data_IF_590319961311
#
_entry.id   IF_590319961311
#
_cell.length_a   1.000
_cell.length_b   1.000
_cell.length_c   1.000
_cell.angle_alpha   90.00
_cell.angle_beta   90.00
_cell.angle_gamma   90.00
#
_symmetry.space_group_name_H-M   'P 1'
#
loop_
_entity.id
_entity.type
_entity.pdbx_description
1 polymer ?
#
# COMPACT_ATOMS: atom_id res chain seq x y z
N UNK A 1 -28.25 -6.36 13.05
CA UNK A 1 -27.43 -5.56 12.61
C UNK A 1 -28.79 -4.27 11.83
N UNK A 2 -29.99 -4.26 11.25
CA UNK A 2 -30.88 -3.55 11.12
C UNK A 2 -31.00 -2.72 12.52
N UNK A 3 -31.63 -3.31 13.39
CA UNK A 3 -32.08 -2.42 14.89
C UNK A 3 -30.74 -1.54 15.24
N UNK A 4 -29.73 -2.10 15.44
CA UNK A 4 -28.35 -1.56 15.85
C UNK A 4 -28.26 -0.25 14.81
N UNK A 5 -28.12 -0.13 13.60
CA UNK A 5 -28.37 0.71 12.18
C UNK A 5 -29.47 2.10 12.67
N UNK A 6 -30.40 1.36 13.27
CA UNK A 6 -31.60 1.83 12.81
C UNK A 6 -31.49 3.36 14.48
N UNK A 7 -30.76 2.51 15.83
CA UNK A 7 -30.80 2.82 16.61
C UNK A 7 -29.63 4.40 16.46
N UNK A 8 -28.33 3.72 15.88
CA UNK A 8 -27.63 4.86 15.79
C UNK A 8 -27.46 5.79 14.76
N UNK A 9 -28.70 5.34 13.58
CA UNK A 9 -29.32 6.94 12.89
C UNK A 9 -29.80 7.82 13.58
N UNK A 10 -31.08 7.33 14.63
CA UNK A 10 -31.63 7.76 15.56
C UNK A 10 -30.83 8.95 16.50
N UNK A 11 -29.34 8.21 16.89
CA UNK A 11 -29.04 8.95 17.85
C UNK A 11 -28.14 9.76 17.31
N UNK A 12 -27.42 9.58 16.04
CA UNK A 12 -26.78 11.05 15.25
C UNK A 12 -27.57 11.91 14.82
N UNK A 13 -28.68 11.18 14.06
CA UNK A 13 -29.86 12.59 14.04
C UNK A 13 -30.55 13.37 15.16
N UNK A 14 -30.32 13.04 16.33
CA UNK A 14 -30.67 13.95 17.39
C UNK A 14 -29.81 15.05 17.91
N UNK A 15 -28.42 14.60 18.05
CA UNK A 15 -27.06 15.11 18.37
C UNK A 15 -27.09 15.95 16.97
N UNK A 16 -27.55 15.49 15.79
CA UNK A 16 -27.26 16.49 14.61
C UNK A 16 -28.70 18.19 14.90
N UNK A 17 -29.55 17.54 14.74
CA UNK A 17 -30.74 18.72 15.48
C UNK A 17 -29.92 19.10 16.30
N UNK A 18 -29.61 18.88 17.71
CA UNK A 18 -29.33 19.46 18.65
C UNK A 18 -28.24 20.85 18.38
N UNK A 19 -26.97 19.82 18.13
CA UNK A 19 -25.82 21.18 17.56
C UNK A 19 -26.62 22.04 16.89
N UNK A 20 -27.43 22.00 15.78
CA UNK A 20 -27.53 22.91 14.95
C UNK A 20 -28.62 23.79 15.70
N UNK A 21 -29.58 23.34 16.43
CA UNK A 21 -30.41 24.54 17.63
C UNK A 21 -29.63 25.47 18.36
N UNK A 22 -28.20 24.68 18.59
CA UNK A 22 -27.13 25.58 19.38
C UNK A 22 -25.82 26.60 18.89
N UNK A 23 -26.18 26.25 17.10
CA UNK A 23 -25.18 27.07 16.11
C UNK A 23 -25.32 28.25 16.37
N UNK A 24 -26.22 29.06 16.83
CA UNK A 24 -25.98 30.70 16.95
C UNK A 24 -25.24 31.00 18.51
N UNK A 25 -25.63 30.07 19.57
CA UNK A 25 -24.72 30.27 20.65
C UNK A 25 -22.61 29.73 20.69
N UNK A 26 -22.53 29.74 19.38
CA UNK A 26 -21.05 29.35 19.09
C UNK A 26 -20.54 30.52 18.65
N UNK A 27 -19.72 31.31 19.08
CA UNK A 27 -19.40 32.74 18.36
C UNK A 27 -18.54 32.09 17.07
N UNK A 28 -18.73 33.61 16.44
CA UNK A 28 -18.32 33.40 14.77
C UNK A 28 -16.58 32.86 15.00
N UNK A 29 -15.93 31.76 13.69
CA UNK A 29 -14.54 32.06 14.04
C UNK A 29 -14.74 30.12 13.61
N UNK A 30 -13.13 29.80 13.46
CA UNK A 30 -12.44 28.45 12.91
C UNK A 30 -13.62 27.23 13.37
N UNK A 31 -14.05 27.52 14.85
CA UNK A 31 -14.87 26.15 15.64
C UNK A 31 -16.22 26.53 14.57
N UNK A 32 -16.99 27.65 14.42
CA UNK A 32 -18.12 27.43 14.18
C UNK A 32 -18.05 27.13 12.57
N UNK A 33 -17.20 26.94 11.64
CA UNK A 33 -16.37 26.74 10.37
C UNK A 33 -16.66 25.15 10.39
N UNK A 34 -15.81 24.46 11.52
CA UNK A 34 -15.69 23.16 11.33
C UNK A 34 -16.98 22.27 11.84
N UNK A 35 -17.84 22.99 13.02
CA UNK A 35 -19.00 22.55 13.32
C UNK A 35 -19.84 22.32 12.43
N UNK A 36 -20.09 23.47 11.26
CA UNK A 36 -20.86 23.62 10.25
C UNK A 36 -20.63 22.58 9.38
N UNK A 37 -19.32 22.35 9.00
CA UNK A 37 -18.92 21.64 8.25
C UNK A 37 -18.89 20.22 8.55
N UNK A 38 -18.85 19.88 10.19
CA UNK A 38 -19.53 18.67 10.21
C UNK A 38 -21.10 18.03 10.26
N UNK A 39 -21.60 19.26 10.72
CA UNK A 39 -23.16 19.50 10.16
C UNK A 39 -23.87 19.14 8.96
N UNK A 40 -22.95 19.55 8.21
CA UNK A 40 -23.00 19.13 6.24
C UNK A 40 -22.86 17.62 5.80
N UNK A 41 -21.72 17.74 6.87
CA UNK A 41 -21.13 15.89 5.84
C UNK A 41 -21.85 15.07 7.02
N UNK A 42 -22.55 15.66 8.41
CA UNK A 42 -23.45 14.24 8.75
C UNK A 42 -25.06 14.11 8.24
N UNK A 43 -25.30 15.62 7.35
CA UNK A 43 -26.44 15.50 7.08
C UNK A 43 -26.55 15.27 5.70
N UNK A 44 -25.71 14.50 5.27
CA UNK A 44 -24.95 13.79 3.92
C UNK A 44 -25.16 13.01 4.09
N UNK A 45 -24.42 12.35 5.33
CA UNK A 45 -24.21 10.39 5.70
C UNK A 45 -25.78 10.12 6.44
N UNK A 46 -26.43 10.67 7.01
CA UNK A 46 -28.09 10.48 7.36
C UNK A 46 -29.27 10.33 6.26
N UNK A 47 -28.77 11.06 5.39
CA UNK A 47 -29.67 11.41 3.76
C UNK A 47 -29.13 10.07 2.87
N UNK A 48 -28.04 9.45 3.16
CA UNK A 48 -27.28 8.60 1.98
C UNK A 48 -28.25 7.04 2.22
N UNK A 49 -27.94 6.40 0.44
CA UNK A 49 -29.02 5.55 0.65
C UNK A 49 -28.21 4.17 0.13
N UNK A 50 -28.35 3.16 0.32
CA UNK A 50 -27.54 1.76 -0.47
C UNK A 50 -26.93 2.06 -1.76
N UNK A 51 -27.70 2.75 -2.67
CA UNK A 51 -27.47 2.41 -3.83
C UNK A 51 -26.50 4.06 -4.31
N UNK A 52 -26.34 4.58 -3.52
CA UNK A 52 -25.59 5.99 -3.71
C UNK A 52 -24.44 5.90 -4.26
N UNK A 53 -23.58 7.05 -5.26
CA UNK A 53 -22.20 6.89 -5.70
C UNK A 53 -21.36 7.86 -4.38
N UNK A 54 -20.49 7.76 -4.52
CA UNK A 54 -19.07 8.71 -3.48
C UNK A 54 -20.23 8.47 -2.12
N UNK A 55 -20.05 7.47 -1.39
CA UNK A 55 -20.28 7.27 0.04
C UNK A 55 -19.61 7.83 1.14
N UNK A 56 -19.89 8.55 1.99
CA UNK A 56 -18.96 8.56 2.94
C UNK A 56 -19.43 7.40 4.08
N UNK A 57 -17.67 6.92 4.37
CA UNK A 57 -17.75 5.47 5.06
C UNK A 57 -17.00 6.14 6.50
N UNK A 58 -16.07 7.43 6.60
CA UNK A 58 -15.78 7.69 7.70
C UNK A 58 -15.57 9.70 7.73
N UNK A 59 -16.63 10.04 8.86
CA UNK A 59 -17.21 11.51 9.11
C UNK A 59 -15.43 12.18 9.41
N UNK A 60 -14.23 11.38 9.75
CA UNK A 60 -13.03 11.85 10.22
C UNK A 60 -12.37 11.96 8.74
N UNK A 61 -12.20 11.24 7.78
CA UNK A 61 -11.56 11.11 6.77
C UNK A 61 -12.56 10.61 5.61
N UNK A 62 -13.63 11.96 5.22
CA UNK A 62 -14.84 11.58 3.57
C UNK A 62 -14.20 11.15 3.06
N UNK A 63 -12.84 11.26 2.30
CA UNK A 63 -12.39 10.08 0.82
C UNK A 63 -12.37 9.15 1.17
N UNK A 64 -11.74 8.48 2.34
CA UNK A 64 -11.83 6.85 2.08
C UNK A 64 -12.68 6.06 0.88
N UNK A 65 -12.16 5.24 0.54
CA UNK A 65 -12.80 4.59 -0.23
C UNK A 65 -13.34 2.97 0.44
N UNK A 66 -13.97 2.44 0.17
CA UNK A 66 -14.08 1.07 0.52
C UNK A 66 -13.96 0.10 -1.20
N UNK A 67 -13.01 -0.81 -0.31
CA UNK A 67 -12.64 -1.52 -1.42
C UNK A 67 -12.80 -2.92 -0.96
N UNK A 68 -13.49 -3.49 -2.17
CA UNK A 68 -14.12 -4.70 -2.12
C UNK A 68 -12.69 -5.77 -1.95
N UNK A 69 -13.12 -6.72 -1.37
CA UNK A 69 -12.10 -8.01 -0.77
C UNK A 69 -12.64 -9.52 -1.71
N UNK A 70 -12.34 -9.83 -2.17
CA UNK A 70 -12.52 -10.80 -2.80
C UNK A 70 -12.55 -12.48 -1.37
N UNK A 71 -12.57 -12.05 -0.06
CA UNK A 71 -12.44 -12.99 0.81
C UNK A 71 -13.59 -12.90 1.63
N UNK A 72 -14.06 -14.38 2.12
CA UNK A 72 -14.91 -14.67 2.64
C UNK A 72 -15.24 -13.85 4.22
N UNK A 73 -14.58 -14.08 4.98
CA UNK A 73 -14.48 -13.38 5.96
C UNK A 73 -14.36 -11.95 6.41
N UNK A 74 -13.67 -11.51 5.15
CA UNK A 74 -13.19 -9.73 5.48
C UNK A 74 -13.56 -9.41 3.88
N UNK A 75 -14.90 -9.06 3.60
CA UNK A 75 -15.71 -8.47 1.96
C UNK A 75 -15.35 -7.09 1.68
N UNK A 76 -14.64 -6.30 2.63
CA UNK A 76 -14.48 -4.55 2.77
C UNK A 76 -13.10 -4.69 3.28
N UNK A 77 -12.26 -3.51 2.69
CA UNK A 77 -11.62 -2.82 3.43
C UNK A 77 -11.95 -1.02 2.98
N UNK A 78 -11.70 -0.72 4.12
CA UNK A 78 -11.65 1.24 4.05
C UNK A 78 -10.28 1.63 3.89
N UNK A 79 -9.89 2.61 3.21
CA UNK A 79 -8.97 3.56 2.65
C UNK A 79 -8.80 3.49 1.23
N UNK A 80 -7.35 4.25 1.11
CA UNK A 80 -6.93 4.49 -0.20
C UNK A 80 -6.37 3.13 -1.24
N UNK A 81 -6.64 2.58 -2.32
CA UNK A 81 -5.93 1.74 -3.02
C UNK A 81 -4.60 2.18 -3.35
N UNK A 82 -3.52 1.38 -3.16
CA UNK A 82 -1.98 1.50 -3.46
C UNK A 82 -1.77 1.14 -4.76
N UNK A 83 -0.94 1.52 -6.06
CA UNK A 83 -0.68 0.90 -7.05
C UNK A 83 0.67 0.93 -6.46
N UNK A 84 1.38 -0.31 -6.76
CA UNK A 84 2.79 -0.88 -6.48
C UNK A 84 3.36 -1.36 -7.41
N UNK A 85 4.61 -1.32 -7.81
CA UNK A 85 5.74 -2.06 -9.00
C UNK A 85 6.98 -2.88 -8.06
N UNK A 86 7.55 -3.06 -8.21
CA UNK A 86 8.57 -4.01 -7.67
C UNK A 86 9.10 -4.45 -9.23
N UNK A 87 10.82 -4.57 -8.62
CA UNK A 87 11.81 -5.36 -9.44
C UNK A 87 11.45 -7.09 -9.07
N UNK A 88 11.49 -7.51 -10.74
CA UNK A 88 11.16 -8.89 -10.65
C UNK A 88 12.33 -9.62 -9.63
N UNK A 89 13.56 -9.19 -9.95
CA UNK A 89 14.16 -10.48 -9.28
C UNK A 89 14.69 -9.83 -7.82
N UNK A 90 14.85 -8.76 -7.30
CA UNK A 90 15.28 -8.51 -5.97
C UNK A 90 13.80 -7.79 -5.25
N UNK A 91 12.73 -7.67 -6.02
CA UNK A 91 11.44 -7.56 -5.24
C UNK A 91 11.98 -5.72 -4.60
N UNK A 92 12.72 -5.00 -5.21
CA UNK A 92 12.69 -3.56 -4.67
C UNK A 92 11.34 -2.35 -5.27
N UNK A 93 11.12 -1.34 -4.49
CA UNK A 93 10.12 -0.52 -5.08
C UNK A 93 10.13 -0.03 -5.77
N UNK A 94 9.65 0.52 -7.24
CA UNK A 94 10.52 1.25 -8.11
C UNK A 94 9.45 2.37 -8.36
N UNK A 95 7.50 2.04 -8.07
CA UNK A 95 6.83 2.91 -8.21
C UNK A 95 5.22 2.19 -7.25
N UNK A 96 5.24 3.48 -6.38
CA UNK A 96 4.71 3.23 -5.36
C UNK A 96 3.34 4.68 -5.58
N UNK A 97 1.64 4.35 -5.88
CA UNK A 97 1.08 5.63 -5.77
C UNK A 97 -0.17 5.49 -5.32
N UNK A 98 -0.73 6.34 -4.35
CA UNK A 98 -1.92 6.00 -4.42
C UNK A 98 -3.16 6.38 -5.18
N UNK A 99 -4.32 5.82 -5.38
CA UNK A 99 -5.51 5.72 -6.29
C UNK A 99 -6.62 6.23 -5.50
N UNK A 100 -7.03 7.43 -5.18
CA UNK A 100 -8.27 7.71 -4.72
C UNK A 100 -9.88 7.53 -5.98
N UNK A 101 -10.70 7.28 -5.06
CA UNK A 101 -12.22 6.94 -6.02
C UNK A 101 -11.77 5.49 -6.04
N UNK A 102 -11.07 4.42 -5.73
CA UNK A 102 -11.46 3.03 -6.05
C UNK A 102 -11.58 2.60 -7.69
N UNK A 103 -10.09 2.96 -8.17
CA UNK A 103 -10.37 2.74 -9.85
C UNK A 103 -10.75 1.69 -10.14
N UNK A 104 -10.51 0.88 -11.16
CA UNK A 104 -10.63 -0.50 -11.81
C UNK A 104 -8.86 -0.56 -11.82
N UNK A 105 -8.13 -1.81 -11.43
CA UNK A 105 -6.63 -2.32 -11.60
C UNK A 105 -6.14 -1.66 -13.10
N UNK A 106 -7.33 -2.43 -14.22
CA UNK A 106 -6.83 -2.12 -15.54
C UNK A 106 -6.43 -0.77 -16.07
N UNK A 107 -7.16 0.11 -15.18
CA UNK A 107 -7.21 1.72 -16.15
C UNK A 107 -6.19 1.95 -15.13
N UNK A 108 -4.89 1.61 -14.20
CA UNK A 108 -4.09 2.33 -13.43
C UNK A 108 -2.94 1.67 -14.22
N UNK A 109 -2.96 0.78 -14.77
CA UNK A 109 -1.35 0.32 -15.63
C UNK A 109 -0.38 1.14 -15.62
N UNK A 110 -1.45 1.94 -17.11
CA UNK A 110 -0.16 2.97 -17.66
C UNK A 110 0.22 4.19 -16.92
N UNK A 111 -0.29 4.94 -16.33
CA UNK A 111 -0.23 5.47 -14.96
C UNK A 111 1.23 5.08 -14.21
N UNK A 112 1.28 4.04 -13.91
CA UNK A 112 1.78 2.96 -12.89
C UNK A 112 3.40 2.62 -13.48
N UNK A 113 3.21 2.59 -15.03
CA UNK A 113 4.33 2.16 -15.64
C UNK A 113 5.34 3.78 -16.23
N UNK A 114 4.56 4.38 -16.20
CA UNK A 114 4.81 6.16 -16.72
C UNK A 114 5.88 6.23 -15.60
N UNK A 115 5.03 6.38 -14.00
CA UNK A 115 5.42 6.55 -12.87
C UNK A 115 7.06 5.40 -12.69
N UNK A 116 7.01 4.34 -12.96
CA UNK A 116 8.45 3.65 -12.88
C UNK A 116 9.51 4.37 -13.71
N UNK A 117 9.00 4.48 -15.12
CA UNK A 117 10.29 4.98 -16.03
C UNK A 117 10.32 6.24 -15.60
N UNK A 118 9.61 7.53 -15.06
CA UNK A 118 9.58 8.61 -15.13
C UNK A 118 10.89 8.41 -13.01
N UNK A 119 10.78 7.65 -12.67
CA UNK A 119 11.58 7.33 -11.51
C UNK A 119 12.72 6.87 -11.56
N UNK A 120 13.00 5.78 -12.61
CA UNK A 120 14.12 5.23 -12.94
C UNK A 120 14.89 5.58 -14.06
N UNK A 121 13.88 6.56 -14.63
CA UNK A 121 14.86 7.03 -16.28
C UNK A 121 15.03 5.79 -17.36
N UNK A 122 14.06 5.12 -17.22
CA UNK A 122 14.40 3.87 -17.81
C UNK A 122 12.70 2.95 -18.45
N UNK A 123 12.88 2.81 -19.51
CA UNK A 123 11.63 2.51 -20.73
C UNK A 123 11.39 1.06 -19.78
N UNK A 124 10.52 0.24 -19.55
CA UNK A 124 10.29 -1.24 -19.42
C UNK A 124 10.02 -1.57 -20.31
N UNK A 125 10.70 -2.80 -20.53
CA UNK A 125 10.20 -3.74 -21.60
C UNK A 125 9.54 -4.80 -21.25
N UNK A 126 9.47 -5.27 -19.92
CA UNK A 126 8.29 -5.96 -19.47
C UNK A 126 8.06 -5.42 -17.99
N UNK A 127 6.23 -6.02 -17.98
CA UNK A 127 5.20 -5.73 -16.97
C UNK A 127 4.96 -7.03 -16.70
N UNK A 128 5.15 -7.48 -15.36
CA UNK A 128 4.04 -8.87 -15.14
C UNK A 128 3.48 -8.31 -13.94
N UNK A 129 1.89 -8.64 -14.22
CA UNK A 129 0.48 -8.49 -14.06
C UNK A 129 -0.38 -9.50 -13.42
N UNK A 130 -1.28 -9.18 -12.11
CA UNK A 130 -2.56 -9.69 -11.79
C UNK A 130 -3.53 -9.43 -12.89
N UNK A 131 -4.34 -10.72 -13.08
CA UNK A 131 -5.64 -11.17 -13.68
C UNK A 131 -6.58 -9.92 -13.71
N UNK A 132 -6.18 -8.84 -12.25
CA UNK A 132 -6.69 -7.73 -12.13
C UNK A 132 -6.77 -6.60 -13.45
N UNK A 133 -5.47 -6.93 -13.97
CA UNK A 133 -4.56 -5.54 -14.65
C UNK A 133 -5.62 -6.18 -16.63
N UNK A 134 -6.68 -6.86 -16.34
CA UNK A 134 -7.11 -7.13 -18.16
C UNK A 134 -7.38 -6.18 -18.31
N UNK A 135 -7.71 -5.55 -19.80
CA UNK A 135 -8.49 -4.88 -20.47
C UNK A 135 -7.45 -3.18 -19.96
N UNK A 136 -5.98 -3.32 -19.96
CA UNK A 136 -5.03 -1.91 -19.52
C UNK A 136 -4.57 -1.15 -20.34
N UNK A 137 -5.12 -1.43 -22.09
CA UNK A 137 -4.64 -0.67 -23.06
C UNK A 137 -2.93 0.50 -23.42
N UNK A 138 -2.71 -0.60 -23.31
CA UNK A 138 -0.90 -0.69 -22.55
C UNK A 138 -0.15 -1.10 -23.93
N UNK A 139 0.05 -0.31 -24.93
CA UNK A 139 1.02 -1.42 -26.19
C UNK A 139 2.37 -0.88 -25.68
N UNK A 140 3.19 0.27 -24.97
CA UNK A 140 4.19 0.79 -25.00
C UNK A 140 5.01 -0.42 -24.32
N UNK A 141 4.94 -1.19 -23.54
CA UNK A 141 5.46 -2.26 -22.69
C UNK A 141 4.79 -3.22 -22.91
N UNK A 142 5.67 -4.45 -23.48
CA UNK A 142 4.91 -5.69 -23.11
C UNK A 142 4.70 -6.19 -21.32
N UNK A 143 2.91 -6.53 -21.82
CA UNK A 143 2.52 -6.82 -20.60
C UNK A 143 1.92 -8.62 -20.42
N UNK A 144 2.53 -9.03 -19.14
CA UNK A 144 2.65 -10.55 -18.98
C UNK A 144 1.06 -10.98 -17.95
N UNK A 145 -0.16 -11.00 -18.37
CA UNK A 145 -1.06 -11.02 -17.42
C UNK A 145 -1.12 -12.58 -16.92
N UNK A 146 -1.06 -12.65 -15.13
CA UNK A 146 -1.13 -13.88 -14.78
C UNK A 146 -2.15 -15.04 -15.47
N UNK A 147 -2.62 -16.25 -15.82
CA UNK A 147 -3.26 -16.98 -16.19
C UNK A 147 -3.16 -16.79 -17.89
N UNK A 148 -2.42 -16.20 -18.18
CA UNK A 148 -2.01 -16.56 -19.86
C UNK A 148 -1.47 -17.60 -19.87
N UNK A 149 -2.03 -18.30 -20.88
CA UNK A 149 -1.51 -19.98 -21.40
C UNK A 149 -1.05 -19.91 -23.24
N UNK A 150 -1.51 -19.26 -23.66
CA UNK A 150 -0.97 -19.04 -24.98
C UNK A 150 0.55 -18.33 -25.47
N UNK A 151 1.32 -18.73 -26.15
CA UNK A 151 2.50 -18.26 -26.66
C UNK A 151 3.79 -17.95 -25.26
N UNK A 152 3.48 -19.35 -24.56
CA UNK A 152 4.31 -19.56 -23.24
C UNK A 152 5.42 -20.31 -23.43
N UNK A 153 6.55 -19.10 -23.38
CA UNK A 153 7.85 -19.55 -23.43
C UNK A 153 8.92 -20.21 -21.63
N UNK A 154 8.92 -21.53 -21.51
CA UNK A 154 9.70 -21.79 -20.07
C UNK A 154 10.19 -20.35 -19.66
N UNK A 155 10.97 -19.15 -19.88
CA UNK A 155 11.54 -18.02 -19.13
C UNK A 155 10.41 -17.45 -19.02
N UNK A 156 9.20 -17.12 -19.62
CA UNK A 156 7.67 -15.99 -19.57
C UNK A 156 7.27 -16.74 -18.62
N UNK A 157 6.85 -18.70 -18.13
CA UNK A 157 6.49 -19.23 -17.39
C UNK A 157 7.03 -18.75 -16.00
N UNK A 158 8.14 -19.04 -15.81
CA UNK A 158 9.62 -18.43 -14.78
C UNK A 158 9.27 -17.42 -13.88
N UNK A 159 8.73 -16.23 -14.99
CA UNK A 159 8.52 -14.96 -14.60
C UNK A 159 7.34 -14.58 -14.14
N UNK A 160 6.05 -14.99 -14.85
CA UNK A 160 4.72 -15.56 -14.63
C UNK A 160 4.59 -16.00 -12.89
N UNK A 161 5.34 -17.17 -12.74
CA UNK A 161 5.71 -17.73 -11.22
C UNK A 161 6.34 -16.43 -9.81
N UNK A 162 7.06 -16.09 -10.77
CA UNK A 162 7.88 -15.22 -9.96
C UNK A 162 7.21 -14.34 -9.37
N UNK A 163 5.82 -13.69 -9.98
CA UNK A 163 5.12 -12.44 -9.86
C UNK A 163 4.55 -12.71 -8.52
N UNK A 164 4.79 -14.07 -7.91
CA UNK A 164 3.81 -13.91 -6.41
C UNK A 164 4.38 -13.51 -5.28
N UNK A 165 5.86 -13.21 -5.70
CA UNK A 165 6.94 -12.71 -4.78
C UNK A 165 6.77 -11.25 -3.96
N UNK A 166 5.95 -10.38 -5.46
CA UNK A 166 5.44 -9.13 -4.76
C UNK A 166 4.54 -9.61 -3.21
N UNK A 167 3.95 -10.11 -3.16
CA UNK A 167 2.74 -10.62 -1.84
C UNK A 167 3.37 -10.40 -0.83
N UNK A 168 4.87 -11.28 -0.43
CA UNK A 168 5.93 -11.18 0.79
C UNK A 168 5.86 -9.44 0.75
N UNK A 169 6.63 -8.78 -0.43
CA UNK A 169 7.10 -7.25 -0.11
C UNK A 169 5.37 -6.22 0.21
N UNK A 170 4.08 -6.53 -0.12
CA UNK A 170 3.28 -5.94 0.26
C UNK A 170 3.17 -6.19 1.79
N UNK A 171 3.07 -7.45 2.09
CA UNK A 171 3.29 -7.84 3.51
C UNK A 171 4.11 -6.99 4.67
N UNK A 172 5.41 -6.94 3.77
CA UNK A 172 6.25 -6.17 4.99
C UNK A 172 5.86 -5.09 4.99
N UNK A 173 5.44 -4.27 3.98
CA UNK A 173 5.02 -3.00 3.84
C UNK A 173 3.77 -2.69 4.60
N UNK A 174 2.80 -4.19 5.11
CA UNK A 174 1.56 -3.76 5.93
C UNK A 174 1.66 -3.80 7.39
N UNK A 175 3.16 -4.69 7.54
CA UNK A 175 3.60 -4.82 9.22
C UNK A 175 4.27 -4.17 9.51
N UNK A 176 5.27 -3.47 8.96
CA UNK A 176 6.83 -3.13 9.12
C UNK A 176 6.20 -1.66 8.60
N UNK A 177 6.07 -1.62 6.91
CA UNK A 177 5.95 0.04 6.44
C UNK A 177 4.55 0.40 7.25
N UNK A 178 3.62 0.00 8.31
CA UNK A 178 2.86 0.47 9.04
C UNK A 178 1.55 0.94 7.60
N UNK A 179 1.44 0.50 6.23
CA UNK A 179 1.17 0.84 5.76
C UNK A 179 -0.83 0.73 5.89
N UNK A 180 -1.10 -0.68 6.82
CA UNK A 180 -2.07 -0.43 7.32
C UNK A 180 -2.64 0.42 8.15
N UNK A 181 -1.99 1.34 8.53
CA UNK A 181 -2.09 2.88 9.44
C UNK A 181 -1.76 3.88 9.25
N UNK A 182 -2.31 4.47 8.21
CA UNK A 182 -1.71 5.78 7.36
C UNK A 182 -1.68 6.97 9.25
N UNK A 183 -1.19 7.88 9.22
CA UNK A 183 -1.13 8.95 10.21
C UNK A 183 -1.30 9.90 9.47
N UNK A 184 -0.97 10.41 8.12
CA UNK A 184 -1.37 11.66 7.31
C UNK A 184 -2.78 11.41 6.97
N UNK A 185 -3.21 12.47 7.10
CA UNK A 185 -5.02 12.94 6.43
C UNK A 185 -5.11 13.64 5.29
N UNK A 186 -5.93 12.74 4.24
CA UNK A 186 -6.39 13.18 3.36
C UNK A 186 -5.54 13.01 2.26
N UNK A 187 -5.85 13.03 0.78
CA UNK A 187 -5.47 11.88 -0.33
C UNK A 187 -4.01 12.69 -0.57
N UNK A 188 -3.65 14.00 -0.43
CA UNK A 188 -2.18 14.26 -0.13
C UNK A 188 -1.42 13.14 0.60
N UNK A 189 -1.90 13.30 1.90
CA UNK A 189 -1.41 12.41 3.02
C UNK A 189 -1.12 11.05 2.58
N UNK A 190 -1.90 10.34 2.13
CA UNK A 190 -2.33 9.53 1.30
C UNK A 190 -0.94 8.52 0.26
N UNK A 191 -0.84 9.36 -1.05
CA UNK A 191 -0.17 9.58 -1.92
C UNK A 191 1.55 9.83 -1.14
N UNK A 192 1.31 10.86 -0.01
CA UNK A 192 2.76 11.08 0.29
C UNK A 192 3.50 9.88 1.12
N UNK A 193 2.37 8.94 2.21
CA UNK A 193 2.74 8.07 3.07
C UNK A 193 2.79 6.77 1.96
N UNK A 194 2.02 6.64 1.18
CA UNK A 194 2.60 5.33 0.48
C UNK A 194 3.92 5.69 -0.71
N UNK A 195 4.66 6.62 -1.05
CA UNK A 195 6.11 6.60 -1.24
C UNK A 195 7.12 6.62 -0.13
N UNK A 196 6.80 7.76 1.11
CA UNK A 196 7.32 7.01 2.04
C UNK A 196 7.81 5.24 2.92
N UNK A 197 6.42 4.86 2.25
CA UNK A 197 6.48 3.29 2.47
C UNK A 197 7.32 2.54 1.83
N UNK A 198 7.35 2.80 0.53
CA UNK A 198 8.28 2.10 -0.41
C UNK A 198 9.69 2.59 0.12
N UNK A 199 10.08 3.95 0.08
CA UNK A 199 11.32 4.36 0.03
C UNK A 199 11.72 3.51 1.86
N UNK A 200 10.74 3.28 3.07
CA UNK A 200 11.49 3.02 4.11
C UNK A 200 11.34 1.31 3.67
N UNK A 201 10.67 0.68 3.00
CA UNK A 201 10.73 -0.70 2.29
C UNK A 201 12.13 -0.93 1.88
N UNK A 202 12.46 -0.06 1.14
CA UNK A 202 13.65 -0.08 0.41
C UNK A 202 14.83 -0.02 0.99
N UNK A 203 15.13 0.89 1.90
CA UNK A 203 16.11 1.49 3.20
C UNK A 203 16.45 -0.03 3.99
N UNK A 204 15.24 -0.88 4.61
CA UNK A 204 15.41 -1.99 5.00
C UNK A 204 15.89 -3.23 4.14
N UNK A 205 15.16 -3.36 2.63
CA UNK A 205 16.01 -4.58 1.76
C UNK A 205 17.62 -4.31 2.41
N UNK A 206 18.06 -2.61 1.76
CA UNK A 206 19.74 -2.28 1.57
C UNK A 206 20.30 -2.74 2.83
N UNK A 207 19.78 -2.32 4.07
CA UNK A 207 20.03 -2.24 5.33
C UNK A 207 20.40 -4.24 5.84
N UNK A 208 19.58 -4.73 5.16
CA UNK A 208 19.69 -6.65 5.35
C UNK A 208 20.84 -6.73 4.47
N UNK A 209 21.13 -6.78 3.35
CA UNK A 209 22.45 -6.72 2.46
C UNK A 209 23.36 -6.33 3.54
N UNK A 210 23.72 -5.32 3.90
CA UNK A 210 24.90 -4.47 4.46
C UNK A 210 25.04 -5.09 5.68
N UNK A 211 23.96 -5.38 6.29
CA UNK A 211 24.17 -6.49 7.97
C UNK A 211 24.78 -7.35 7.34
N UNK A 212 24.49 -8.73 6.07
CA UNK A 212 25.28 -9.59 5.83
C UNK A 212 26.29 -9.63 5.63
N UNK A 213 26.67 -8.60 4.30
CA UNK A 213 28.06 -8.49 3.84
C UNK A 213 28.74 -7.98 4.94
N UNK A 214 28.77 -6.97 6.14
CA UNK A 214 29.53 -7.01 7.77
C UNK A 214 29.41 -8.67 8.04
N UNK A 215 28.36 -9.12 8.42
CA UNK A 215 29.15 -10.22 8.91
C UNK A 215 30.28 -11.20 8.21
N UNK A 216 29.88 -11.44 6.53
CA UNK A 216 30.88 -12.12 5.84
C UNK A 216 32.04 -11.66 6.31
N UNK A 217 32.42 -10.93 6.40
CA UNK A 217 33.72 -9.77 6.23
C UNK A 217 34.22 -9.51 7.70
N UNK A 218 33.80 -9.88 8.83
CA UNK A 218 33.69 -10.08 10.34
C UNK A 218 34.18 -11.57 10.26
N UNK A 219 33.94 -12.46 9.62
CA UNK A 219 33.93 -14.05 9.72
C UNK A 219 35.02 -13.97 8.73
N UNK A 220 35.58 -13.67 8.09
CA UNK A 220 36.66 -13.80 6.82
C UNK A 220 37.55 -12.96 7.63
N UNK A 221 37.57 -12.49 8.47
CA UNK A 221 38.50 -11.50 9.35
C UNK A 221 38.95 -12.20 10.13
N UNK A 222 37.78 -12.84 11.25
CA UNK A 222 38.07 -14.22 12.22
C UNK A 222 39.23 -15.44 11.76
N UNK A 223 37.94 -15.79 10.56
CA UNK A 223 39.12 -16.87 10.12
C UNK A 223 40.40 -16.47 9.81
N UNK A 224 41.17 -15.75 9.21
CA UNK A 224 42.75 -15.12 8.50
C UNK A 224 43.58 -15.43 10.05
N UNK A 225 42.55 -14.24 11.36
CA UNK A 225 43.41 -14.72 12.58
C UNK A 225 43.25 -15.74 13.12
N UNK A 226 42.34 -16.86 12.88
CA UNK A 226 42.42 -18.17 13.30
C UNK A 226 43.52 -19.32 12.70
N UNK A 227 43.55 -18.91 11.24
CA UNK A 227 45.00 -19.40 10.21
C UNK A 227 46.07 -18.83 10.62
N UNK A 228 46.28 -18.14 11.33
CA UNK A 228 48.06 -17.24 11.40
C UNK A 228 48.39 -17.84 12.91
N UNK A 229 47.45 -18.41 13.45
CA UNK A 229 47.64 -19.18 14.57
C UNK A 229 48.95 -20.42 14.65
N UNK A 230 50.24 -20.31 14.69
CA UNK A 230 50.91 -21.74 14.16
C UNK A 230 50.40 -22.70 15.81
N UNK A 231 50.22 -23.94 15.10
CA UNK A 231 50.16 -25.23 16.51
C UNK A 231 51.63 -25.10 17.02
N UNK A 232 51.39 -24.76 17.96
CA UNK A 232 52.89 -24.58 19.43
C UNK A 232 52.77 -25.97 19.40
N UNK A 233 54.23 -26.04 18.79
CA UNK A 233 55.19 -27.54 19.14
C UNK A 233 54.55 -28.16 20.39
N UNK A 234 53.74 -29.31 20.61
CA UNK A 234 53.73 -30.18 21.75
C UNK A 234 55.35 -30.95 21.44
N UNK A 235 56.43 -30.34 22.06
CA UNK A 235 57.64 -30.26 22.47
C UNK A 235 58.02 -32.20 22.87
N UNK A 236 58.76 -32.74 22.14
CA UNK A 236 59.06 -34.02 22.19
C UNK A 236 59.76 -33.84 23.44
N UNK A 237 59.31 -34.31 24.81
CA UNK A 237 60.05 -35.18 26.29
C UNK A 237 60.58 -36.68 25.89
N UNK A 238 61.79 -36.71 26.03
CA UNK A 238 62.67 -37.84 26.45
C UNK A 238 61.55 -39.22 26.94
#
# INVERSE_FOLDING_TARGET
>A
MRKALRTLKGYTGRVMRDLRRQLDNVPAGPLRERVLDMLVLTSRLLRQQPKDKGKIFSLHEPEVDCISKGKARMRYEFGTKVSVAATIDEGFIVGMRALPGNPYDGHTLAEALEQVEVLTDRRLNLAVVDPGYRGHAVETTRVLISGTRKGMTPTLIKLLRRRSAIEPEIGHMKTDGRLTRRPLKGTTGDALFAVLCACGHNIRKFLAHLRALLALLIGALLSAFTAGRPHGNRAVAA
#
